data_IF_822090656760
#
_entry.id   IF_822090656760
#
_cell.length_a   1.000
_cell.length_b   1.000
_cell.length_c   1.000
_cell.angle_alpha   90.00
_cell.angle_beta   90.00
_cell.angle_gamma   90.00
#
_symmetry.space_group_name_H-M   'P 1'
#
loop_
_entity.id
_entity.type
_entity.pdbx_description
1 polymer ?
#
# COMPACT_ATOMS: atom_id res chain seq x y z
N UNK A 1 24.80 -26.68 16.40
CA UNK A 1 25.93 -25.89 15.27
C UNK A 1 24.84 -25.07 14.68
N UNK A 2 24.61 -24.17 14.80
CA UNK A 2 24.07 -22.76 14.05
C UNK A 2 24.84 -23.06 12.58
N UNK A 3 23.96 -23.30 11.37
CA UNK A 3 24.87 -23.33 10.19
C UNK A 3 24.86 -21.91 9.81
N UNK A 4 25.86 -21.18 9.69
CA UNK A 4 26.24 -19.73 9.35
C UNK A 4 25.57 -19.38 7.97
N UNK A 5 24.19 -19.12 7.81
CA UNK A 5 23.71 -18.84 6.53
C UNK A 5 24.64 -17.76 5.31
N UNK A 6 24.44 -17.83 4.48
CA UNK A 6 25.37 -16.35 3.65
C UNK A 6 25.01 -14.90 3.90
N UNK A 7 23.92 -15.52 3.99
CA UNK A 7 22.88 -14.37 4.30
C UNK A 7 22.74 -13.91 6.04
N UNK A 8 24.16 -14.19 6.98
CA UNK A 8 24.50 -14.11 8.23
C UNK A 8 25.55 -12.66 7.99
N UNK A 9 26.00 -12.59 7.12
CA UNK A 9 27.35 -11.87 6.71
C UNK A 9 26.86 -10.42 6.61
N UNK A 10 25.31 -10.38 5.66
CA UNK A 10 24.70 -8.81 5.03
C UNK A 10 23.95 -8.22 6.43
N UNK A 11 23.88 -6.77 6.10
CA UNK A 11 23.01 -5.79 7.04
C UNK A 11 21.96 -6.44 6.50
N UNK A 12 20.63 -6.73 7.46
CA UNK A 12 19.36 -7.71 7.01
C UNK A 12 18.59 -6.50 5.84
N UNK A 13 18.62 -5.34 6.10
CA UNK A 13 18.14 -4.58 4.53
C UNK A 13 19.16 -5.33 3.51
N UNK A 14 19.84 -5.50 3.51
CA UNK A 14 20.36 -6.24 2.04
C UNK A 14 20.80 -7.41 1.83
N UNK A 15 20.27 -8.17 3.08
CA UNK A 15 19.69 -9.50 2.80
C UNK A 15 18.15 -9.36 2.39
N UNK A 16 17.10 -9.01 2.75
CA UNK A 16 16.05 -8.76 2.25
C UNK A 16 16.11 -7.94 0.81
N UNK A 17 16.87 -6.78 0.46
CA UNK A 17 16.69 -6.55 -1.16
C UNK A 17 17.12 -7.59 -2.05
N UNK A 18 18.37 -8.40 -1.68
CA UNK A 18 18.32 -9.30 -2.87
C UNK A 18 17.62 -10.60 -3.03
N UNK A 19 16.64 -10.92 -1.93
CA UNK A 19 15.32 -11.97 -2.41
C UNK A 19 14.84 -10.62 -3.22
N UNK A 20 14.17 -9.90 -2.86
CA UNK A 20 13.02 -8.33 -3.62
C UNK A 20 13.56 -8.37 -4.98
N UNK A 21 14.68 -8.28 -5.39
CA UNK A 21 15.36 -7.64 -6.66
C UNK A 21 15.34 -8.78 -7.64
N UNK A 22 15.65 -9.69 -7.04
CA UNK A 22 15.16 -11.22 -7.59
C UNK A 22 14.13 -11.99 -7.93
N UNK A 23 13.06 -11.49 -6.79
CA UNK A 23 11.74 -11.95 -6.78
C UNK A 23 11.59 -13.42 -6.18
N UNK A 24 12.67 -13.63 -5.41
CA UNK A 24 12.48 -14.85 -4.63
C UNK A 24 11.68 -14.83 -3.40
N UNK A 25 10.15 -15.10 -3.86
CA UNK A 25 9.44 -14.99 -2.51
C UNK A 25 9.52 -16.47 -1.87
N UNK A 26 10.28 -17.03 -2.89
CA UNK A 26 9.64 -18.55 -1.57
C UNK A 26 11.23 -18.72 -0.83
N UNK A 27 12.26 -17.67 -1.46
CA UNK A 27 13.63 -17.91 -0.29
C UNK A 27 13.54 -16.54 0.65
N UNK A 28 12.92 -15.84 0.10
CA UNK A 28 12.62 -14.59 1.36
C UNK A 28 11.42 -15.14 2.25
N UNK A 29 10.61 -15.92 2.31
CA UNK A 29 9.74 -16.43 3.00
C UNK A 29 10.64 -17.54 4.29
N UNK A 30 11.67 -18.23 3.94
CA UNK A 30 12.40 -18.92 4.42
C UNK A 30 13.66 -17.92 5.55
N UNK A 31 13.71 -17.08 4.60
CA UNK A 31 14.67 -16.21 5.16
C UNK A 31 14.07 -15.47 6.77
N UNK A 32 12.86 -14.57 6.36
CA UNK A 32 11.93 -13.93 7.11
C UNK A 32 11.38 -14.95 8.29
N UNK A 33 11.23 -16.10 8.15
CA UNK A 33 10.85 -16.76 8.65
C UNK A 33 11.91 -17.70 9.88
N UNK A 34 13.12 -17.55 9.87
CA UNK A 34 14.32 -17.84 10.90
C UNK A 34 13.84 -16.65 11.36
N UNK A 35 14.02 -14.88 10.90
CA UNK A 35 14.41 -13.97 11.68
C UNK A 35 12.99 -14.04 12.38
N UNK A 36 11.70 -14.03 12.59
CA UNK A 36 10.71 -14.33 13.11
C UNK A 36 10.92 -15.44 14.33
N UNK A 37 11.77 -16.87 14.40
CA UNK A 37 11.77 -17.45 14.80
C UNK A 37 12.55 -17.64 15.66
N UNK A 38 14.16 -16.24 15.78
CA UNK A 38 14.35 -16.13 16.70
C UNK A 38 14.27 -14.95 17.36
N UNK A 39 13.32 -14.08 16.97
CA UNK A 39 12.77 -13.07 17.76
C UNK A 39 11.05 -12.90 17.51
N UNK A 40 10.85 -14.41 18.62
CA UNK A 40 9.18 -14.43 18.76
C UNK A 40 8.30 -13.51 19.10
N UNK A 41 8.93 -12.26 19.73
CA UNK A 41 8.16 -11.13 20.45
C UNK A 41 8.08 -9.97 19.57
N UNK A 42 9.11 -9.91 18.63
CA UNK A 42 9.60 -8.77 17.83
C UNK A 42 8.56 -8.50 16.52
N UNK A 43 7.33 -7.37 16.92
CA UNK A 43 6.30 -7.18 16.16
C UNK A 43 7.08 -6.96 14.66
N UNK A 44 8.07 -6.39 14.42
CA UNK A 44 8.57 -5.71 13.19
C UNK A 44 8.94 -6.86 12.12
N UNK A 45 9.61 -8.29 12.87
CA UNK A 45 10.19 -9.67 12.17
C UNK A 45 8.82 -10.17 11.97
N UNK A 46 8.10 -10.86 12.90
CA UNK A 46 6.42 -11.35 12.90
C UNK A 46 6.11 -10.43 11.77
N UNK A 47 5.40 -9.00 11.69
CA UNK A 47 5.05 -8.12 10.16
C UNK A 47 5.92 -8.99 9.21
N UNK A 48 7.38 -8.64 9.29
CA UNK A 48 7.78 -9.10 7.88
C UNK A 48 7.27 -10.61 7.74
N UNK A 49 7.32 -11.76 8.37
CA UNK A 49 7.18 -12.76 7.87
C UNK A 49 5.64 -12.83 7.49
N UNK A 50 5.00 -12.18 7.84
CA UNK A 50 3.15 -12.19 7.03
C UNK A 50 2.95 -10.79 5.90
N UNK A 51 3.66 -10.03 6.06
CA UNK A 51 4.40 -9.40 4.11
C UNK A 51 4.68 -10.87 3.15
N UNK A 52 5.92 -11.54 4.12
CA UNK A 52 6.19 -12.60 2.93
C UNK A 52 5.17 -13.76 2.51
N UNK A 53 4.18 -13.69 3.22
CA UNK A 53 3.45 -14.90 2.70
C UNK A 53 2.31 -14.19 1.46
N UNK A 54 2.48 -12.85 1.97
CA UNK A 54 1.45 -12.24 1.25
C UNK A 54 1.91 -11.73 -0.56
N UNK A 55 3.33 -11.69 -0.23
CA UNK A 55 4.35 -11.44 -1.87
C UNK A 55 4.48 -12.89 -1.85
N UNK A 56 4.58 -13.58 -1.67
CA UNK A 56 4.45 -15.47 -2.04
C UNK A 56 3.00 -15.98 -2.66
N UNK A 57 2.30 -15.09 -2.65
CA UNK A 57 0.24 -15.73 -2.92
C UNK A 57 0.33 -16.42 -2.00
N UNK A 58 0.94 -16.78 -0.64
CA UNK A 58 0.28 -17.60 0.34
C UNK A 58 -0.95 -16.94 0.95
N UNK A 59 -1.70 -16.60 0.42
CA UNK A 59 -2.79 -15.29 1.01
C UNK A 59 -3.73 -15.89 1.89
N UNK A 60 -4.31 -17.08 2.12
CA UNK A 60 -5.12 -17.86 3.51
C UNK A 60 -4.05 -17.74 4.79
N UNK A 61 -2.67 -18.32 4.56
CA UNK A 61 -1.79 -17.91 5.45
C UNK A 61 -1.34 -16.84 6.12
N UNK A 62 -1.30 -16.09 5.15
CA UNK A 62 -0.45 -14.65 5.68
C UNK A 62 -2.36 -14.04 6.05
N UNK A 63 -3.48 -14.08 5.45
CA UNK A 63 -4.61 -14.15 6.12
C UNK A 63 -5.01 -14.26 7.91
N UNK A 64 -4.51 -15.70 8.06
CA UNK A 64 -4.98 -16.34 8.88
C UNK A 64 -4.06 -15.95 10.30
N UNK A 65 -2.50 -15.36 9.70
CA UNK A 65 -1.12 -15.40 10.30
C UNK A 65 -1.39 -13.72 11.07
N UNK A 66 -1.63 -12.73 9.84
CA UNK A 66 -1.72 -11.06 9.95
C UNK A 66 -2.89 -10.65 10.68
N UNK A 67 -3.68 -11.56 10.66
CA UNK A 67 -5.04 -11.50 11.39
C UNK A 67 -4.50 -11.76 13.00
N UNK A 68 -4.04 -12.93 13.49
CA UNK A 68 -3.54 -12.87 14.53
C UNK A 68 -2.67 -11.92 14.87
N UNK A 69 -1.86 -11.18 14.13
CA UNK A 69 -1.13 -10.18 15.03
C UNK A 69 -1.39 -9.19 14.68
N UNK A 70 -2.80 -8.83 13.85
CA UNK A 70 -4.01 -7.54 14.41
C UNK A 70 -4.68 -7.65 15.56
N UNK A 71 -4.91 -8.55 16.45
CA UNK A 71 -5.55 -9.00 17.56
C UNK A 71 -4.45 -8.59 18.64
N UNK A 72 -3.26 -8.34 18.30
CA UNK A 72 -2.05 -7.50 19.67
C UNK A 72 -1.82 -6.13 18.98
N UNK A 73 -1.65 -5.94 17.65
CA UNK A 73 -0.93 -4.57 17.43
C UNK A 73 -2.29 -3.93 16.38
N UNK A 74 -3.33 -4.01 17.43
CA UNK A 74 -5.04 -3.43 16.79
C UNK A 74 -4.24 -1.73 15.45
N UNK A 75 -3.71 -1.38 16.12
CA UNK A 75 -3.18 0.28 15.43
C UNK A 75 -2.13 -0.22 14.24
N UNK A 76 -1.82 -0.89 14.17
CA UNK A 76 -0.67 -1.05 13.12
C UNK A 76 -0.61 -1.15 11.62
N UNK A 77 -0.58 -0.20 10.87
CA UNK A 77 -0.80 -0.24 9.46
C UNK A 77 -0.40 -0.65 8.69
N UNK A 78 0.92 -1.53 9.14
CA UNK A 78 1.14 -2.08 7.81
C UNK A 78 0.40 -3.34 8.05
N UNK A 79 0.82 -3.91 9.43
CA UNK A 79 -0.28 -4.97 9.76
C UNK A 79 -1.50 -5.42 8.52
N UNK A 80 -2.30 -3.75 9.15
CA UNK A 80 -3.64 -3.88 8.33
C UNK A 80 -3.68 -3.90 7.25
N UNK A 81 -2.58 -3.13 6.55
CA UNK A 81 -2.40 -3.01 4.56
C UNK A 81 -2.05 -4.66 4.61
N UNK A 82 -1.37 -4.88 4.76
CA UNK A 82 -0.93 -6.61 4.55
C UNK A 82 -2.12 -7.49 4.40
N UNK A 83 -2.92 -7.30 5.16
CA UNK A 83 -4.01 -8.15 5.90
C UNK A 83 -5.19 -8.01 4.64
N UNK A 84 -5.10 -6.39 4.30
CA UNK A 84 -6.10 -6.11 3.22
C UNK A 84 -5.52 -6.42 1.80
N UNK A 85 -4.69 -6.10 1.49
CA UNK A 85 -3.66 -6.82 0.43
C UNK A 85 -4.05 -8.30 0.45
N UNK A 86 -4.25 -9.15 1.45
CA UNK A 86 -4.10 -10.52 1.01
C UNK A 86 -5.31 -10.89 0.92
N UNK A 87 -6.57 -10.29 1.69
CA UNK A 87 -8.12 -10.37 1.46
C UNK A 87 -8.20 -9.67 0.00
N UNK A 88 -8.08 -8.93 -0.76
CA UNK A 88 -8.62 -8.48 -1.73
C UNK A 88 -7.85 -9.59 -3.19
N UNK A 89 -6.56 -9.59 -2.74
CA UNK A 89 -5.68 -10.93 -3.71
C UNK A 89 -7.08 -11.91 -3.93
N UNK A 90 -7.93 -12.57 -3.05
CA UNK A 90 -8.75 -13.85 -3.16
C UNK A 90 -10.30 -13.01 -3.12
N UNK A 91 -10.49 -11.66 -3.58
CA UNK A 91 -11.29 -11.52 -3.73
C UNK A 91 -12.43 -11.10 -2.60
N UNK A 92 -12.15 -11.06 -1.41
CA UNK A 92 -12.93 -10.62 -0.12
C UNK A 92 -12.31 -8.73 0.08
N UNK A 93 -13.28 -8.12 0.92
CA UNK A 93 -13.28 -6.74 1.21
C UNK A 93 -12.73 -7.02 2.91
N UNK A 94 -12.62 -5.39 3.15
CA UNK A 94 -12.24 -5.06 4.42
C UNK A 94 -13.46 -5.45 5.66
N UNK A 95 -14.61 -6.13 4.86
CA UNK A 95 -16.04 -7.18 5.61
C UNK A 95 -16.06 -8.17 5.92
N UNK A 96 -14.58 -8.87 5.93
CA UNK A 96 -14.55 -10.13 5.70
C UNK A 96 -13.96 -11.04 7.15
N UNK A 97 -13.33 -9.95 7.75
CA UNK A 97 -13.03 -10.14 9.12
C UNK A 97 -13.21 -9.06 10.25
N UNK A 98 -13.31 -9.50 11.38
CA UNK A 98 -13.90 -8.42 12.62
C UNK A 98 -12.65 -7.55 13.52
N UNK A 99 -12.58 -6.64 12.62
CA UNK A 99 -11.61 -5.69 12.99
C UNK A 99 -11.50 -5.46 14.56
N UNK A 100 -10.70 -5.35 15.28
CA UNK A 100 -10.17 -4.46 16.27
C UNK A 100 -10.29 -2.76 16.06
N UNK A 101 -9.75 -2.79 15.72
CA UNK A 101 -9.74 -0.88 14.51
C UNK A 101 -9.82 -1.33 13.07
N UNK A 102 -10.85 -0.85 12.81
CA UNK A 102 -10.78 -0.35 11.49
C UNK A 102 -10.09 0.25 10.36
N UNK A 103 -9.18 -0.35 9.92
CA UNK A 103 -8.68 0.70 8.64
C UNK A 103 -9.52 1.37 7.46
N UNK A 104 -9.41 2.63 7.29
CA UNK A 104 -9.97 3.12 6.31
C UNK A 104 -9.61 2.48 4.81
N UNK A 105 -10.55 2.69 4.21
CA UNK A 105 -10.44 2.33 2.89
C UNK A 105 -11.12 3.04 1.89
N UNK A 106 -10.23 3.58 1.14
CA UNK A 106 -10.54 4.71 0.68
C UNK A 106 -10.68 3.95 -1.09
N UNK A 107 -11.99 3.94 -1.72
CA UNK A 107 -12.58 3.75 -3.09
C UNK A 107 -12.73 4.78 -3.86
N UNK A 108 -12.48 5.02 -5.44
CA UNK A 108 -12.54 5.52 -6.33
C UNK A 108 -14.20 6.37 -6.42
N UNK A 109 -14.41 7.37 -5.36
CA UNK A 109 -15.70 8.13 -5.72
C UNK A 109 -15.47 9.34 -5.56
N UNK A 110 -16.94 10.42 -5.63
CA UNK A 110 -17.06 11.60 -5.11
C UNK A 110 -15.65 12.43 -4.57
N UNK A 111 -16.05 11.64 -3.33
CA UNK A 111 -15.22 12.26 -2.03
C UNK A 111 -14.03 12.32 -2.21
N UNK A 112 -13.10 11.01 -2.72
CA UNK A 112 -11.88 11.42 -3.40
C UNK A 112 -11.20 12.24 -4.41
N UNK A 113 -12.62 12.42 -5.28
CA UNK A 113 -12.51 13.34 -6.08
C UNK A 113 -12.61 15.24 -5.30
N UNK A 114 -13.20 14.46 -4.60
CA UNK A 114 -13.67 16.09 -3.68
C UNK A 114 -12.44 16.45 -3.08
N UNK A 115 -11.61 15.71 -2.68
CA UNK A 115 -10.67 15.39 -1.84
C UNK A 115 -9.56 16.26 -2.73
N UNK A 116 -8.99 15.75 -3.96
CA UNK A 116 -8.59 15.97 -4.57
C UNK A 116 -8.29 17.84 -5.34
N UNK A 117 -10.33 17.86 -5.58
CA UNK A 117 -9.95 19.30 -5.86
C UNK A 117 -9.89 20.39 -4.96
N UNK A 118 -10.24 19.87 -3.48
CA UNK A 118 -9.40 21.10 -2.84
C UNK A 118 -8.06 21.30 -1.82
N UNK A 119 -7.42 19.65 -2.38
CA UNK A 119 -5.96 19.76 -2.05
C UNK A 119 -5.64 21.13 -3.43
N UNK A 120 -5.97 20.80 -4.87
CA UNK A 120 -5.56 21.18 -5.95
C UNK A 120 -5.64 22.67 -6.06
N UNK A 121 -7.00 22.93 -5.30
CA UNK A 121 -7.98 24.65 -5.49
C UNK A 121 -6.53 25.36 -4.50
N UNK A 122 -6.04 25.27 -3.74
CA UNK A 122 -4.93 25.86 -3.25
C UNK A 122 -3.35 25.72 -3.54
N UNK A 123 -3.32 24.95 -4.22
CA UNK A 123 -1.67 25.15 -5.30
C UNK A 123 -2.11 25.95 -6.39
N UNK A 124 -0.85 26.45 -6.44
CA UNK A 124 -0.35 27.82 -7.40
C UNK A 124 -0.01 26.91 -9.16
N UNK A 125 0.87 25.70 -8.82
CA UNK A 125 1.40 25.01 -9.82
C UNK A 125 0.58 23.76 -10.28
N UNK A 126 0.60 23.38 -11.18
CA UNK A 126 -0.08 21.71 -11.85
C UNK A 126 1.01 20.97 -10.47
N UNK A 127 0.31 19.74 -9.80
CA UNK A 127 0.63 18.60 -9.19
C UNK A 127 0.49 17.30 -9.90
N UNK A 128 1.92 16.55 -9.79
CA UNK A 128 1.70 15.12 -10.72
C UNK A 128 0.32 14.56 -9.97
N UNK A 129 -0.23 13.21 -10.58
CA UNK A 129 -1.16 12.50 -10.51
C UNK A 129 -0.56 11.95 -9.04
N UNK A 130 0.54 10.98 -9.23
CA UNK A 130 1.33 10.47 -7.95
C UNK A 130 1.51 11.36 -6.81
N UNK A 131 1.60 12.86 -6.76
CA UNK A 131 1.57 13.13 -5.37
C UNK A 131 0.18 13.24 -5.19
N UNK A 132 -0.92 13.53 -5.26
CA UNK A 132 -2.51 13.38 -5.33
C UNK A 132 -2.76 11.89 -4.73
N UNK A 133 -1.93 10.83 -5.08
CA UNK A 133 -1.77 9.61 -4.70
C UNK A 133 -0.90 8.96 -3.25
N UNK A 134 -0.16 10.14 -3.26
CA UNK A 134 0.56 9.99 -1.85
C UNK A 134 -0.03 10.88 -0.77
N UNK A 135 -0.53 11.80 -1.21
CA UNK A 135 -1.83 12.78 -0.72
C UNK A 135 -2.75 11.58 0.66
N UNK A 136 -3.26 11.12 -0.92
CA UNK A 136 -4.59 10.05 -0.52
C UNK A 136 -4.39 8.99 0.47
N UNK A 137 -3.50 8.17 0.17
CA UNK A 137 -2.59 7.28 1.02
C UNK A 137 -1.90 7.88 2.36
N UNK A 138 -1.66 9.10 2.80
CA UNK A 138 -1.90 9.80 4.39
C UNK A 138 -3.42 9.73 4.79
N UNK A 139 -4.19 9.31 4.05
CA UNK A 139 -6.06 9.23 4.30
C UNK A 139 -6.05 7.65 4.96
N UNK A 140 -5.50 6.90 4.50
CA UNK A 140 -5.93 5.32 4.45
C UNK A 140 -5.63 4.67 3.22
N UNK A 141 -6.14 3.42 3.27
CA UNK A 141 -5.38 1.83 1.90
C UNK A 141 -5.91 2.54 0.93
N UNK A 142 -5.89 2.49 -0.08
CA UNK A 142 -5.72 2.59 -1.29
C UNK A 142 -6.39 1.12 -1.98
N UNK A 143 -7.68 1.18 -2.07
CA UNK A 143 -8.26 0.05 -3.13
C UNK A 143 -8.64 0.46 -4.89
N UNK A 144 -7.11 1.36 -5.07
CA UNK A 144 -7.06 1.57 -6.53
C UNK A 144 -5.65 2.08 -6.42
N UNK A 145 -4.45 1.77 -7.90
CA UNK A 145 -3.84 2.36 -8.18
C UNK A 145 -3.49 3.74 -8.92
N UNK A 146 -2.50 3.81 -9.15
CA UNK A 146 -2.35 5.23 -9.15
C UNK A 146 -2.50 5.87 -10.97
N UNK A 147 -2.43 4.87 -11.95
CA UNK A 147 -3.20 4.74 -13.24
C UNK A 147 -4.82 4.81 -13.15
N UNK A 148 -5.52 4.10 -11.87
CA UNK A 148 -7.08 3.91 -11.79
C UNK A 148 -7.28 5.67 -11.69
N UNK A 149 -6.34 5.90 -10.52
CA UNK A 149 -6.71 7.69 -10.44
C UNK A 149 -6.50 8.48 -11.19
N UNK A 150 -5.71 8.81 -12.01
CA UNK A 150 -5.63 9.25 -13.50
C UNK A 150 -6.76 9.08 -14.08
N UNK A 151 -6.74 8.38 -14.57
CA UNK A 151 -8.27 7.68 -14.99
C UNK A 151 -9.49 8.84 -14.96
N UNK A 152 -9.39 8.45 -13.26
CA UNK A 152 -10.52 8.71 -12.15
C UNK A 152 -10.53 10.08 -12.94
N UNK A 153 -9.92 10.92 -12.79
CA UNK A 153 -9.78 12.43 -12.42
C UNK A 153 -9.92 12.74 -13.74
N UNK A 154 -9.21 12.18 -15.03
CA UNK A 154 -9.89 12.20 -16.50
C UNK A 154 -10.84 12.33 -16.68
N UNK A 155 -11.69 11.75 -15.78
CA UNK A 155 -13.51 11.93 -16.34
C UNK A 155 -14.01 12.62 -15.90
N UNK A 156 -14.15 13.40 -14.97
CA UNK A 156 -14.38 14.23 -13.93
C UNK A 156 -13.83 16.11 -14.92
N UNK A 157 -14.65 16.52 -15.21
CA UNK A 157 -14.36 17.87 -15.60
C UNK A 157 -14.33 19.00 -14.75
N UNK A 158 -14.07 19.14 -13.89
CA UNK A 158 -13.53 19.63 -12.61
C UNK A 158 -11.63 19.93 -12.60
N UNK A 159 -11.29 18.76 -13.46
CA UNK A 159 -9.95 18.48 -13.73
C UNK A 159 -9.24 18.90 -15.23
N UNK A 160 -8.09 19.12 -15.49
CA UNK A 160 -7.44 19.12 -16.84
C UNK A 160 -5.92 18.42 -16.51
N UNK A 161 -5.77 17.29 -17.52
CA UNK A 161 -4.97 16.85 -17.31
C UNK A 161 -3.44 17.07 -18.92
N UNK A 162 -2.43 17.12 -18.09
CA UNK A 162 -1.24 17.33 -18.94
C UNK A 162 -0.35 15.91 -19.67
N UNK A 163 -0.41 15.61 -19.94
CA UNK A 163 0.80 14.31 -20.06
C UNK A 163 -0.10 12.44 -19.73
N UNK A 164 -1.56 13.39 -20.12
CA UNK A 164 -2.11 11.72 -19.97
C UNK A 164 -2.12 10.62 -20.89
N UNK A 165 -1.36 10.71 -21.58
CA UNK A 165 -0.28 9.55 -22.47
C UNK A 165 0.66 8.91 -22.16
N UNK A 166 1.43 9.41 -20.57
CA UNK A 166 2.54 9.00 -19.58
C UNK A 166 1.89 8.39 -18.60
N UNK A 167 2.86 8.13 -17.60
CA UNK A 167 2.38 7.35 -16.58
C UNK A 167 2.39 8.71 -15.22
N UNK A 168 1.11 7.77 -14.25
CA UNK A 168 0.91 8.64 -13.31
C UNK A 168 2.07 9.95 -12.67
N UNK A 169 3.29 9.45 -12.65
CA UNK A 169 3.99 10.49 -12.21
C UNK A 169 4.98 11.38 -13.33
N UNK A 170 4.54 11.13 -14.82
CA UNK A 170 4.94 12.09 -15.68
C UNK A 170 3.70 12.90 -15.78
N UNK A 171 2.43 12.68 -15.61
CA UNK A 171 1.35 13.08 -15.68
C UNK A 171 0.59 14.26 -14.69
N UNK A 172 -0.03 15.49 -15.51
CA UNK A 172 0.22 16.32 -14.55
C UNK A 172 -0.92 17.31 -14.14
N UNK A 173 -1.82 17.50 -13.21
CA UNK A 173 -3.41 17.56 -12.89
C UNK A 173 -3.39 19.03 -12.36
N UNK A 174 -4.32 19.88 -13.05
CA UNK A 174 -5.09 21.65 -12.25
C UNK A 174 -6.76 21.19 -12.64
N UNK A 175 -6.85 21.80 -11.22
CA UNK A 175 -8.29 22.45 -11.50
C UNK A 175 -8.65 23.36 -12.03
N UNK A 176 -9.81 23.24 -13.12
CA UNK A 176 -10.74 23.94 -13.65
C UNK A 176 -11.83 25.08 -12.66
N UNK A 177 -10.73 26.20 -12.48
CA UNK A 177 -11.27 27.43 -11.71
C UNK A 177 -12.48 28.06 -12.50
N UNK A 178 -13.70 27.71 -12.44
CA UNK A 178 -14.17 28.96 -13.04
C UNK A 178 -14.22 30.20 -12.70
N UNK A 179 -14.17 31.10 -13.69
CA UNK A 179 -14.26 32.33 -13.57
C UNK A 179 -15.53 32.73 -12.86
N UNK A 180 -15.73 33.18 -11.57
CA UNK A 180 -17.13 33.86 -10.97
C UNK A 180 -17.26 34.62 -12.00
N UNK A 181 -18.47 34.35 -12.57
CA UNK A 181 -19.29 36.12 -13.88
C UNK A 181 -19.21 36.75 -12.21
N UNK A 182 -18.15 37.87 -11.79
CA UNK A 182 -18.88 38.48 -11.25
C UNK A 182 -19.89 39.61 -11.88
#
# INVERSE_FOLDING_TARGET
MKKEDEYDKFEEWEADNNFLDKKDWKGLVVYRRRKAENNPDDQYDQFKLGEAYVLNKEYEKAISFLYALHQKYADDQNIQYSLLDALFAIGKDETAIDWIIRPTVLRLSGDVLNYCYNFLRTKRKPRMVYDLYLELYMEGYLAFDDDQLMDFLHSDNRFTLTGYDAKSYDCFVTVNRKKDVR
#
